data_IF_809243619438
#
_entry.id   IF_809243619438
#
_cell.length_a   1.000
_cell.length_b   1.000
_cell.length_c   1.000
_cell.angle_alpha   90.00
_cell.angle_beta   90.00
_cell.angle_gamma   90.00
#
_symmetry.space_group_name_H-M   'P 1'
#
loop_
_entity.id
_entity.type
_entity.pdbx_description
1 polymer ?
#
# COMPACT_ATOMS: atom_id res chain seq x y z
N UNK A 1 18.40 8.53 16.78
CA UNK A 1 19.10 7.68 16.13
C UNK A 1 17.21 7.04 15.94
N UNK A 2 17.35 7.21 14.90
CA UNK A 2 15.88 6.55 14.21
C UNK A 2 15.78 5.07 13.86
N UNK A 3 15.17 4.36 14.91
CA UNK A 3 14.98 3.37 14.55
C UNK A 3 14.18 2.61 13.42
N UNK A 4 14.36 1.95 12.93
CA UNK A 4 13.78 1.37 11.36
C UNK A 4 13.54 -0.04 11.57
N UNK A 5 12.31 0.04 10.91
CA UNK A 5 12.09 -2.25 10.53
C UNK A 5 11.37 -2.16 9.34
N UNK A 6 12.25 -2.82 7.80
CA UNK A 6 12.24 -3.16 6.95
C UNK A 6 11.00 -4.15 6.98
N UNK A 7 10.21 -3.79 5.99
CA UNK A 7 9.42 -5.27 5.19
C UNK A 7 9.30 -5.32 3.57
N UNK A 8 9.83 -5.84 3.33
CA UNK A 8 9.71 -6.52 1.44
C UNK A 8 9.85 -8.04 1.75
N UNK A 9 9.14 -8.20 0.63
CA UNK A 9 9.65 -10.12 0.65
C UNK A 9 10.59 -10.79 -0.11
N UNK A 10 11.31 -9.75 -0.61
CA UNK A 10 12.90 -9.69 -1.66
C UNK A 10 13.52 -9.40 -0.51
N UNK A 11 14.47 -10.25 0.02
CA UNK A 11 15.73 -10.34 1.13
C UNK A 11 16.76 -9.59 0.52
N UNK A 12 16.78 -9.63 -1.08
CA UNK A 12 18.00 -9.28 -1.86
C UNK A 12 17.69 -7.72 -1.78
N UNK A 13 16.50 -7.06 -1.71
CA UNK A 13 15.92 -5.65 -1.58
C UNK A 13 16.17 -5.19 -0.25
N UNK A 14 15.64 -5.95 0.49
CA UNK A 14 16.01 -5.95 2.24
C UNK A 14 17.26 -5.55 2.34
N UNK A 15 18.33 -5.98 2.06
CA UNK A 15 19.97 -6.22 1.91
C UNK A 15 20.36 -4.77 1.48
N UNK A 16 19.72 -4.15 0.18
CA UNK A 16 20.02 -3.40 -0.32
C UNK A 16 19.97 -1.97 0.44
N UNK A 17 18.45 -1.77 1.09
CA UNK A 17 18.05 -0.65 1.49
C UNK A 17 18.28 -0.78 3.26
N UNK A 18 18.95 -1.86 3.55
CA UNK A 18 19.83 -1.57 4.95
C UNK A 18 20.23 -1.03 4.60
N UNK A 19 21.61 -1.46 3.94
CA UNK A 19 22.99 -1.09 3.77
C UNK A 19 22.98 0.58 3.49
N UNK A 20 21.73 0.96 2.65
CA UNK A 20 21.44 2.68 2.02
C UNK A 20 21.85 3.00 3.33
N UNK A 21 20.25 2.94 4.22
CA UNK A 21 19.82 3.45 5.34
C UNK A 21 20.94 3.44 6.31
N UNK A 22 21.64 2.11 6.83
CA UNK A 22 22.75 2.32 7.72
C UNK A 22 24.08 3.34 7.23
N UNK A 23 23.92 3.96 5.69
CA UNK A 23 24.94 4.88 5.32
C UNK A 23 25.03 5.97 6.57
N UNK A 24 23.71 6.39 6.76
CA UNK A 24 23.67 7.85 8.10
C UNK A 24 23.34 6.89 9.23
N UNK A 25 24.26 7.64 10.06
CA UNK A 25 24.70 7.39 11.55
C UNK A 25 23.98 7.34 12.19
N UNK A 26 22.80 8.42 12.47
CA UNK A 26 21.44 8.27 12.79
C UNK A 26 20.41 7.45 12.78
N UNK A 27 20.31 6.61 11.19
CA UNK A 27 19.34 5.88 11.25
C UNK A 27 20.21 3.89 11.31
N UNK A 28 19.05 3.44 12.31
CA UNK A 28 19.56 2.02 12.80
C UNK A 28 18.14 0.80 12.29
N UNK A 29 18.51 0.15 11.00
CA UNK A 29 17.61 -1.13 10.83
C UNK A 29 17.98 -2.23 12.24
N UNK A 30 16.70 -2.49 13.03
CA UNK A 30 16.43 -3.12 14.11
C UNK A 30 15.72 -4.06 13.54
N UNK A 31 15.21 -4.43 12.42
CA UNK A 31 14.47 -5.91 12.58
C UNK A 31 13.73 -5.64 10.97
N UNK A 32 14.01 -7.02 10.10
CA UNK A 32 13.18 -7.13 8.96
C UNK A 32 12.15 -8.27 9.40
N UNK A 33 11.12 -7.75 8.20
CA UNK A 33 9.92 -8.61 7.99
C UNK A 33 9.77 -9.01 6.72
N UNK A 34 9.51 -10.20 6.33
CA UNK A 34 9.40 -10.83 4.75
C UNK A 34 7.93 -10.47 4.40
N UNK A 35 6.94 -10.11 4.73
CA UNK A 35 5.07 -9.82 4.59
C UNK A 35 4.66 -9.12 6.01
N UNK A 36 2.97 -8.73 5.63
CA UNK A 36 2.76 -7.81 6.42
C UNK A 36 2.50 -8.76 7.82
N UNK A 37 2.11 -9.73 7.81
CA UNK A 37 1.81 -10.59 9.38
C UNK A 37 3.26 -10.05 9.87
N UNK A 38 4.61 -10.71 9.69
CA UNK A 38 5.58 -10.20 10.21
C UNK A 38 5.84 -9.12 10.86
N UNK A 39 5.47 -7.91 9.99
CA UNK A 39 5.82 -6.34 9.87
C UNK A 39 5.13 -6.09 11.32
N UNK A 40 4.08 -6.69 11.38
CA UNK A 40 3.00 -5.93 12.61
C UNK A 40 3.55 -6.81 13.76
N UNK A 41 3.60 -7.97 13.76
CA UNK A 41 4.54 -8.82 15.21
C UNK A 41 5.85 -8.49 15.47
N UNK A 42 6.75 -7.82 14.26
CA UNK A 42 7.70 -7.24 14.45
C UNK A 42 7.63 -5.82 14.88
N UNK A 43 6.70 -4.86 14.78
CA UNK A 43 6.51 -3.35 14.96
C UNK A 43 5.60 -3.63 16.73
N UNK A 44 5.23 -4.56 16.97
CA UNK A 44 4.46 -4.49 18.14
C UNK A 44 5.32 -4.98 19.36
N UNK A 45 5.93 -6.02 19.34
CA UNK A 45 7.48 -5.93 19.89
C UNK A 45 8.87 -4.75 19.91
N UNK A 46 9.12 -4.36 18.93
CA UNK A 46 10.29 -3.30 18.59
C UNK A 46 9.81 -2.12 18.53
N UNK A 47 8.76 -1.65 18.42
CA UNK A 47 8.24 -0.26 18.69
C UNK A 47 8.87 0.33 17.38
N UNK A 48 9.37 0.14 16.63
CA UNK A 48 10.21 1.39 15.97
C UNK A 48 9.79 2.72 15.88
N UNK A 49 10.27 3.74 15.38
CA UNK A 49 10.03 5.13 15.17
C UNK A 49 9.55 5.11 13.57
N UNK A 50 10.11 4.40 12.72
CA UNK A 50 9.92 4.29 11.15
C UNK A 50 9.64 2.96 10.98
N UNK A 51 8.05 2.37 10.35
CA UNK A 51 7.94 1.11 9.38
C UNK A 51 8.22 1.43 8.06
N UNK A 52 9.18 1.01 7.22
CA UNK A 52 9.57 0.92 5.75
C UNK A 52 8.76 0.04 4.79
N UNK A 53 8.08 -0.27 4.65
CA UNK A 53 6.86 -1.50 3.81
C UNK A 53 6.31 -1.18 2.14
N UNK A 54 7.00 -2.62 1.64
CA UNK A 54 6.41 -2.77 0.39
C UNK A 54 4.89 -3.18 0.34
N UNK A 55 3.82 -2.62 -0.31
CA UNK A 55 2.76 -2.83 -0.87
C UNK A 55 2.30 -4.10 -1.09
N UNK A 56 2.88 -5.00 -1.79
CA UNK A 56 3.03 -6.27 -2.38
C UNK A 56 4.04 -7.28 -1.61
N UNK A 57 3.80 -7.82 -0.88
CA UNK A 57 4.49 -9.07 0.13
C UNK A 57 3.99 -10.39 -0.02
N UNK A 58 3.78 -11.22 -1.00
CA UNK A 58 3.01 -12.32 -1.30
C UNK A 58 4.15 -13.60 -0.82
N UNK A 59 3.73 -14.31 0.55
CA UNK A 59 2.09 -15.29 0.09
C UNK A 59 1.36 -14.67 1.47
N UNK A 60 1.55 -13.45 2.33
CA UNK A 60 1.03 -13.25 3.36
C UNK A 60 0.16 -11.97 3.35
N UNK A 61 0.29 -11.28 4.28
CA UNK A 61 -0.88 -10.46 4.46
C UNK A 61 0.00 -8.84 3.62
N UNK A 62 -0.49 -8.74 2.65
CA UNK A 62 -0.56 -7.35 1.62
C UNK A 62 -0.13 -5.92 2.87
N UNK A 63 1.02 -5.32 2.52
CA UNK A 63 1.03 -4.23 3.04
C UNK A 63 0.17 -3.20 2.89
N UNK A 64 -1.08 -3.29 2.16
CA UNK A 64 -2.14 -2.25 2.63
C UNK A 64 -2.87 -2.44 3.80
N UNK A 65 -3.18 -3.89 4.08
CA UNK A 65 -4.37 -4.47 4.95
C UNK A 65 -3.01 -3.84 6.60
N UNK A 66 -1.93 -4.70 6.55
CA UNK A 66 -0.86 -4.55 7.54
C UNK A 66 -0.70 -3.11 7.81
N UNK A 67 -0.40 -1.88 6.56
CA UNK A 67 -0.43 -0.08 7.01
C UNK A 67 -1.40 -0.40 7.89
N UNK A 68 -2.66 -0.43 7.14
CA UNK A 68 -3.75 0.11 8.04
C UNK A 68 -4.22 -0.49 9.41
N UNK A 69 -3.79 -1.04 9.66
CA UNK A 69 -3.67 -2.21 11.01
C UNK A 69 -2.86 -2.08 11.98
N UNK A 70 -1.42 -1.50 11.34
CA UNK A 70 -0.32 -1.09 12.37
C UNK A 70 -0.02 0.72 12.53
N UNK A 71 -0.87 0.96 11.36
CA UNK A 71 -0.93 2.76 12.21
C UNK A 71 -2.27 2.96 13.11
N UNK A 72 -3.09 2.15 13.20
CA UNK A 72 -4.64 2.06 13.95
C UNK A 72 -3.68 1.39 15.75
N UNK A 73 -2.68 0.05 15.37
CA UNK A 73 -2.71 -0.38 16.84
C UNK A 73 -1.38 -0.07 17.39
N UNK A 74 -0.63 1.03 16.85
CA UNK A 74 0.84 1.51 16.95
C UNK A 74 1.27 3.05 16.18
N UNK A 75 0.33 3.87 17.05
CA UNK A 75 0.17 5.43 16.36
C UNK A 75 1.91 5.77 16.67
N UNK A 76 2.38 4.88 17.61
CA UNK A 76 3.91 5.86 17.81
C UNK A 76 4.62 5.09 16.47
N UNK A 77 4.70 4.29 15.95
CA UNK A 77 5.20 3.59 14.73
C UNK A 77 4.92 4.37 13.07
N UNK A 78 5.41 5.38 12.49
CA UNK A 78 5.59 5.89 11.30
C UNK A 78 5.61 4.92 9.97
N UNK A 79 4.53 4.51 9.51
CA UNK A 79 4.66 4.04 8.21
C UNK A 79 5.17 5.35 6.86
N UNK A 80 6.18 4.77 6.40
CA UNK A 80 6.53 4.73 5.01
C UNK A 80 6.68 3.69 4.00
N UNK A 81 5.61 3.92 2.66
CA UNK A 81 5.71 3.27 1.55
C UNK A 81 6.49 2.86 0.95
N UNK A 82 6.54 2.05 0.48
CA UNK A 82 8.64 1.79 -0.45
C UNK A 82 7.83 0.62 -1.18
N UNK A 83 8.10 1.29 -2.54
CA UNK A 83 6.83 0.50 -4.04
C UNK A 83 7.63 0.83 -5.15
N UNK A 84 7.67 -0.15 -6.37
CA UNK A 84 7.42 0.47 -7.44
C UNK A 84 6.17 0.93 -7.94
N UNK A 85 5.30 0.46 -7.69
CA UNK A 85 3.87 1.40 -7.90
C UNK A 85 3.95 3.12 -7.92
N UNK A 86 3.57 3.56 -9.23
CA UNK A 86 3.86 5.07 -9.18
C UNK A 86 2.35 5.21 -9.91
N UNK A 87 1.41 4.51 -9.78
CA UNK A 87 0.04 5.00 -9.69
C UNK A 87 -0.61 5.87 -8.26
N UNK A 88 -1.51 6.66 -9.02
CA UNK A 88 -2.26 7.99 -7.78
C UNK A 88 -2.87 6.71 -7.29
N UNK A 89 -3.33 5.79 -7.08
CA UNK A 89 -4.64 5.12 -6.89
C UNK A 89 -4.47 4.56 -5.32
N UNK A 90 -2.76 3.80 -5.67
CA UNK A 90 -2.07 3.26 -4.84
C UNK A 90 -1.74 4.10 -3.08
N UNK A 91 -1.02 5.33 -3.99
CA UNK A 91 -0.84 6.08 -2.49
C UNK A 91 -2.27 6.83 -2.39
N UNK A 92 -3.25 6.93 -2.55
CA UNK A 92 -4.21 7.64 -2.35
C UNK A 92 -4.76 6.34 -0.60
N UNK A 93 -4.61 5.33 -1.35
CA UNK A 93 -4.93 3.92 -0.29
C UNK A 93 -4.19 3.91 0.82
N UNK A 94 -2.96 4.09 0.42
CA UNK A 94 -1.63 4.03 1.57
C UNK A 94 -2.01 5.39 2.59
N UNK A 95 -2.66 6.69 1.77
CA UNK A 95 -1.99 7.66 2.95
C UNK A 95 -3.77 7.80 3.81
N UNK A 96 -4.85 7.17 3.33
CA UNK A 96 -5.84 6.70 3.96
C UNK A 96 -5.81 5.61 4.61
N UNK A 97 -4.76 4.57 4.67
CA UNK A 97 -4.53 3.60 5.59
C UNK A 97 -3.40 3.72 6.86
N UNK A 98 -3.07 5.49 6.82
CA UNK A 98 -2.42 6.09 7.63
C UNK A 98 -0.67 5.87 7.28
N UNK A 99 -0.56 6.11 6.09
CA UNK A 99 1.04 5.86 5.83
C UNK A 99 0.94 7.88 5.96
N UNK A 100 2.48 7.61 6.50
CA UNK A 100 2.83 9.29 7.16
C UNK A 100 4.39 9.51 5.53
N UNK A 101 4.50 8.28 4.56
CA UNK A 101 5.29 8.71 3.44
C UNK A 101 5.06 7.74 2.29
N UNK A 102 5.25 8.04 1.14
CA UNK A 102 5.68 7.10 0.04
C UNK A 102 6.89 7.20 -1.07
N UNK A 103 7.83 6.51 -1.04
CA UNK A 103 8.76 6.67 -2.14
C UNK A 103 8.92 5.80 -2.97
N UNK A 104 8.76 5.85 -4.27
CA UNK A 104 9.55 4.61 -5.00
C UNK A 104 10.67 4.24 -5.03
N UNK A 105 10.74 2.59 -5.30
CA UNK A 105 11.99 1.62 -4.73
C UNK A 105 13.27 2.22 -5.89
N UNK A 106 12.75 2.73 -7.16
CA UNK A 106 13.87 3.48 -7.81
C UNK A 106 14.16 5.06 -7.79
N UNK A 107 13.76 5.10 -6.03
CA UNK A 107 14.40 6.32 -6.28
C UNK A 107 16.20 6.29 -4.98
N UNK A 108 16.32 7.69 -5.21
CA UNK A 108 18.00 7.48 -4.98
C UNK A 108 18.40 7.25 -3.72
N UNK A 109 19.27 6.78 -3.10
CA UNK A 109 19.72 6.49 -1.42
C UNK A 109 19.58 8.17 -1.01
N UNK A 110 19.66 9.31 -1.10
CA UNK A 110 19.62 10.64 -0.48
C UNK A 110 18.21 11.17 -0.48
N UNK A 111 17.00 10.63 -1.79
CA UNK A 111 15.57 10.87 -1.30
C UNK A 111 15.10 9.80 -0.35
N UNK A 112 15.66 8.48 -0.53
CA UNK A 112 15.29 7.69 0.83
C UNK A 112 15.08 8.33 2.08
N UNK A 113 16.48 8.26 2.41
CA UNK A 113 17.15 9.35 3.63
C UNK A 113 16.39 10.17 4.28
N UNK A 114 16.51 11.13 3.36
CA UNK A 114 15.45 12.49 3.74
C UNK A 114 14.01 12.06 3.55
N UNK A 115 13.67 10.65 2.94
CA UNK A 115 11.82 10.52 3.75
C UNK A 115 11.75 9.87 4.50
N UNK A 116 12.81 9.60 5.30
CA UNK A 116 13.12 8.59 6.72
C UNK A 116 12.94 9.66 7.60
N UNK A 117 14.02 10.63 7.64
CA UNK A 117 14.18 11.86 8.59
C UNK A 117 12.93 12.48 8.51
N UNK A 118 12.63 13.14 7.49
CA UNK A 118 11.04 14.04 7.22
C UNK A 118 9.81 13.38 7.77
N UNK A 119 9.60 11.98 7.76
CA UNK A 119 8.70 11.74 8.72
C UNK A 119 8.56 11.10 10.06
N UNK A 120 10.38 11.04 10.45
CA UNK A 120 10.64 10.60 11.77
C UNK A 120 10.30 12.36 12.61
N UNK A 121 10.77 13.07 11.99
CA UNK A 121 10.44 14.16 12.42
C UNK A 121 9.21 14.59 12.70
N UNK A 122 8.16 13.84 12.49
CA UNK A 122 6.83 14.34 12.49
C UNK A 122 5.90 15.02 11.39
N UNK A 123 6.53 15.06 10.16
CA UNK A 123 6.16 15.63 8.78
C UNK A 123 5.88 13.99 7.87
N UNK A 124 5.31 14.69 6.93
CA UNK A 124 5.18 13.71 5.23
C UNK A 124 6.05 13.31 4.46
N UNK A 125 6.38 12.51 3.70
CA UNK A 125 6.88 12.47 2.49
C UNK A 125 6.55 11.42 1.04
N UNK A 126 6.26 12.72 0.17
CA UNK A 126 5.54 12.03 -1.15
C UNK A 126 6.71 12.22 -2.07
N UNK A 127 7.32 11.17 -2.68
CA UNK A 127 8.17 11.49 -4.05
C UNK A 127 7.54 12.38 -4.57
N UNK A 128 8.48 13.26 -5.07
CA UNK A 128 8.07 14.69 -6.52
C UNK A 128 6.85 14.20 -7.34
N UNK A 129 7.53 13.37 -8.00
CA UNK A 129 6.73 12.12 -9.13
C UNK A 129 5.29 12.14 -8.76
N UNK A 130 5.00 11.69 -7.68
CA UNK A 130 3.91 11.31 -7.02
C UNK A 130 2.51 12.72 -6.67
N UNK A 131 3.91 13.51 -5.77
CA UNK A 131 2.97 14.71 -5.50
C UNK A 131 2.52 15.68 -6.81
N UNK A 132 3.30 15.52 -8.05
CA UNK A 132 2.76 15.83 -8.96
C UNK A 132 1.42 15.84 -9.66
N UNK A 133 1.54 14.26 -9.95
CA UNK A 133 0.19 13.10 -10.59
C UNK A 133 -1.01 13.51 -8.93
N UNK A 134 -0.60 13.83 -7.81
CA UNK A 134 -1.60 14.16 -7.37
C UNK A 134 -2.27 15.47 -7.64
N UNK A 135 -1.18 16.60 -7.43
CA UNK A 135 -1.66 17.86 -8.03
C UNK A 135 -2.85 18.01 -9.77
N UNK A 136 -1.82 17.08 -10.25
CA UNK A 136 -2.62 17.21 -11.67
C UNK A 136 -4.11 16.34 -11.55
N UNK A 137 -4.40 15.56 -10.28
CA UNK A 137 -5.92 15.20 -10.54
C UNK A 137 -6.62 16.05 -9.20
N UNK A 138 -6.02 16.84 -8.64
CA UNK A 138 -6.76 17.88 -7.67
C UNK A 138 -7.22 18.82 -8.54
N UNK A 139 -6.28 19.28 -9.33
CA UNK A 139 -6.64 20.70 -10.08
C UNK A 139 -7.06 20.33 -11.44
N UNK A 140 -7.31 19.16 -12.25
CA UNK A 140 -7.70 18.64 -13.33
C UNK A 140 -9.25 18.31 -13.08
N UNK A 141 -9.58 18.42 -11.59
CA UNK A 141 -10.97 17.54 -11.33
C UNK A 141 -12.08 18.64 -11.58
N UNK A 142 -11.84 19.50 -12.16
CA UNK A 142 -13.00 20.19 -12.55
C UNK A 142 -13.77 19.94 -13.71
N UNK A 143 -13.09 19.50 -14.82
CA UNK A 143 -13.70 19.02 -15.82
C UNK A 143 -14.17 17.91 -16.56
N UNK A 144 -13.10 16.55 -15.80
CA UNK A 144 -13.16 15.30 -16.76
C UNK A 144 -12.91 14.11 -15.70
N UNK A 145 -12.72 13.80 -14.53
CA UNK A 145 -12.35 13.29 -13.44
C UNK A 145 -13.08 12.18 -13.41
N UNK A 146 -14.69 12.79 -12.92
CA UNK A 146 -16.14 11.90 -12.42
C UNK A 146 -16.33 10.67 -13.47
N UNK A 147 -15.61 10.84 -14.38
CA UNK A 147 -16.01 9.69 -15.44
C UNK A 147 -15.25 8.56 -15.59
N UNK A 148 -14.06 8.98 -15.15
CA UNK A 148 -13.51 7.15 -15.33
C UNK A 148 -13.81 6.32 -14.15
N UNK A 149 -14.04 6.16 -12.77
CA UNK A 149 -14.99 5.64 -11.91
C UNK A 149 -16.44 5.13 -12.42
N UNK A 150 -16.87 5.50 -12.63
CA UNK A 150 -18.12 5.66 -13.65
C UNK A 150 -18.45 5.03 -14.81
N UNK A 151 -16.80 4.46 -15.44
CA UNK A 151 -16.87 3.53 -16.52
C UNK A 151 -16.45 2.08 -16.22
N UNK A 152 -16.20 1.76 -14.82
CA UNK A 152 -15.92 0.69 -14.10
C UNK A 152 -17.15 -0.08 -13.88
N UNK A 153 -17.60 -1.12 -14.10
CA UNK A 153 -18.75 -2.17 -13.77
C UNK A 153 -18.77 -2.54 -12.59
N UNK A 154 -19.94 -2.66 -11.81
CA UNK A 154 -19.85 -2.78 -10.43
C UNK A 154 -18.92 -4.07 -10.19
N UNK A 155 -18.78 -4.85 -10.98
CA UNK A 155 -17.90 -6.04 -10.55
C UNK A 155 -16.28 -5.72 -10.56
N UNK A 156 -15.92 -4.48 -11.29
CA UNK A 156 -14.56 -4.13 -11.24
C UNK A 156 -13.98 -3.07 -9.97
N UNK A 157 -15.48 -2.39 -9.94
CA UNK A 157 -15.54 -1.58 -8.60
C UNK A 157 -15.51 -2.46 -7.28
N UNK A 158 -15.99 -4.27 -7.37
CA UNK A 158 -16.02 -4.99 -5.93
C UNK A 158 -14.38 -5.58 -5.89
N UNK A 159 -14.06 -5.84 -6.92
CA UNK A 159 -12.49 -6.17 -7.10
C UNK A 159 -12.09 -5.56 -6.57
N UNK A 160 -11.54 -4.04 -7.28
CA UNK A 160 -11.19 -2.67 -6.84
C UNK A 160 -11.27 -2.54 -5.28
N UNK A 161 -12.38 -2.87 -4.39
CA UNK A 161 -12.78 -2.78 -3.06
C UNK A 161 -11.94 -3.62 -2.31
N UNK A 162 -12.10 -5.65 -3.13
CA UNK A 162 -11.31 -6.14 -2.31
C UNK A 162 -9.66 -5.90 -2.85
N UNK A 163 -9.47 -5.74 -3.75
CA UNK A 163 -8.06 -5.34 -3.87
C UNK A 163 -7.43 -4.18 -2.65
N UNK A 164 -8.37 -2.95 -2.94
CA UNK A 164 -7.68 -2.08 -1.77
C UNK A 164 -7.75 -2.51 0.13
N UNK A 165 -8.66 -3.54 -0.14
CA UNK A 165 -8.91 -4.07 1.55
C UNK A 165 -7.38 -5.51 1.58
N UNK A 166 -6.72 -5.69 0.63
CA UNK A 166 -5.51 -6.20 0.87
C UNK A 166 -5.62 -7.50 0.47
N UNK A 167 -7.14 -8.09 -0.10
CA UNK A 167 -7.33 -9.20 -0.37
C UNK A 167 -6.10 -9.96 -1.25
N UNK A 168 -5.59 -10.86 -1.63
CA UNK A 168 -4.85 -11.50 -2.37
C UNK A 168 -5.71 -11.90 -3.44
N UNK A 169 -4.74 -12.04 -5.08
CA UNK A 169 -5.58 -12.49 -6.17
C UNK A 169 -6.49 -13.92 -6.16
N UNK A 170 -6.39 -14.21 -5.22
CA UNK A 170 -6.66 -15.73 -4.66
C UNK A 170 -7.77 -15.91 -4.03
N UNK A 171 -7.83 -14.83 -2.86
CA UNK A 171 -8.97 -14.73 -2.03
C UNK A 171 -9.81 -13.75 -3.09
N UNK A 172 -9.56 -13.04 -3.49
CA UNK A 172 -10.39 -12.18 -4.64
C UNK A 172 -11.30 -13.09 -5.79
N UNK A 173 -10.59 -14.29 -6.30
CA UNK A 173 -10.85 -15.10 -7.18
C UNK A 173 -12.25 -16.09 -6.39
N UNK A 174 -11.89 -16.10 -5.31
CA UNK A 174 -12.66 -17.15 -4.52
C UNK A 174 -13.69 -16.41 -3.72
N UNK A 175 -13.85 -15.53 -3.52
CA UNK A 175 -15.08 -14.70 -3.13
C UNK A 175 -15.63 -14.39 -3.57
N UNK A 176 -15.33 -14.01 -5.47
CA UNK A 176 -15.85 -13.73 -6.63
C UNK A 176 -16.73 -14.64 -7.05
N UNK A 177 -15.88 -15.93 -6.99
CA UNK A 177 -16.27 -17.25 -7.22
C UNK A 177 -17.94 -17.57 -6.50
N UNK A 178 -17.77 -17.41 -5.21
CA UNK A 178 -18.57 -17.63 -4.04
C UNK A 178 -19.93 -16.78 -4.31
N UNK A 179 -19.79 -15.65 -4.94
CA UNK A 179 -20.72 -14.68 -5.03
C UNK A 179 -21.60 -15.05 -6.14
N UNK A 180 -20.49 -15.14 -7.62
CA UNK A 180 -21.37 -15.80 -8.70
C UNK A 180 -22.31 -16.61 -8.45
N UNK A 181 -22.19 -17.94 -7.99
CA UNK A 181 -22.80 -19.15 -7.16
C UNK A 181 -23.86 -18.36 -6.56
N UNK A 182 -23.94 -17.29 -5.44
CA UNK A 182 -25.38 -16.96 -4.89
C UNK A 182 -26.04 -16.26 -5.90
N UNK A 183 -25.61 -15.85 -6.89
CA UNK A 183 -26.06 -14.71 -7.58
C UNK A 183 -27.07 -15.81 -9.23
N UNK A 184 -26.54 -17.03 -9.22
CA UNK A 184 -27.14 -17.69 -10.67
C UNK A 184 -28.35 -18.22 -10.54
N UNK A 185 -28.84 -17.85 -9.50
CA UNK A 185 -30.26 -18.36 -9.73
C UNK A 185 -31.77 -17.20 -9.79
N UNK A 186 -31.20 -16.35 -10.99
CA UNK A 186 -31.92 -15.30 -10.82
C UNK A 186 -32.06 -15.01 -12.25
N UNK A 187 -31.91 -15.20 -13.16
CA UNK A 187 -32.00 -14.68 -14.53
C UNK A 187 -31.73 -15.00 -16.08
N UNK A 188 -32.88 -16.38 -16.19
CA UNK A 188 -32.39 -17.81 -16.71
C UNK A 188 -33.79 -17.99 -17.46
N UNK A 189 -35.15 -16.96 -17.12
CA UNK A 189 -36.54 -17.14 -17.70
C UNK A 189 -36.43 -15.57 -18.48
N UNK A 190 -36.31 -14.81 -18.68
CA UNK A 190 -36.72 -13.87 -19.14
C UNK A 190 -36.66 -13.96 -21.10
N UNK A 191 -36.42 -14.39 -21.82
CA UNK A 191 -35.98 -14.46 -23.39
C UNK A 191 -36.60 -15.75 -24.55
N UNK A 192 -38.04 -16.68 -23.48
CA UNK A 192 -37.85 -17.42 -24.76
C UNK A 192 -39.94 -17.01 -24.87
N UNK A 193 -40.19 -16.21 -24.93
CA UNK A 193 -41.57 -15.85 -25.14
C UNK A 193 -41.58 -14.21 -26.19
N UNK A 194 -41.30 -14.18 -27.27
CA UNK A 194 -41.96 -13.74 -28.35
C UNK A 194 -41.10 -14.25 -29.62
N UNK A 195 -41.97 -15.31 -30.55
CA UNK A 195 -41.98 -15.19 -31.72
C UNK A 195 -43.34 -16.15 -32.01
#
# INVERSE_FOLDING_TARGET
MIRVVLADDHEVVRAGFKMILEQDAEIKVVAEAADGTQAYTIVSRERPDILLMDISMPPGQSGLVACEKIARDFPGTRIVILTMFAEPEYLFYTLRGGAAGYVLKNSTSEELIAAVHAVAEGGSYIHPKMAALLTKQLVGAGEEEDRSYQQLSNRELEILQLLAKGYTNKEISEQVYRQWLKGGDGDEDAEAEKV
#
